data_IF_683086406664
#
_entry.id   IF_683086406664
#
_cell.length_a   1.000
_cell.length_b   1.000
_cell.length_c   1.000
_cell.angle_alpha   90.00
_cell.angle_beta   90.00
_cell.angle_gamma   90.00
#
_symmetry.space_group_name_H-M   'P 1'
#
loop_
_entity.id
_entity.type
_entity.pdbx_description
1 polymer ?
#
# COMPACT_ATOMS: atom_id res chain seq x y z
N UNK A 1 4.83 25.09 -4.07
CA UNK A 1 6.14 24.23 -3.51
C UNK A 1 5.78 23.45 -2.95
N UNK A 2 5.32 22.12 -3.50
CA UNK A 2 5.02 20.65 -2.83
C UNK A 2 6.07 19.34 -2.91
N UNK A 3 7.46 19.70 -2.10
CA UNK A 3 8.61 18.98 -2.76
C UNK A 3 8.17 17.87 -1.20
N UNK A 4 7.35 17.40 -1.38
CA UNK A 4 6.80 16.80 0.21
C UNK A 4 6.99 15.22 0.02
N UNK A 5 6.89 14.79 -0.72
CA UNK A 5 7.04 13.30 -1.51
C UNK A 5 7.25 12.70 -3.04
N UNK A 6 8.24 12.80 -3.59
CA UNK A 6 8.31 12.36 -4.63
C UNK A 6 8.18 10.87 -4.85
N UNK A 7 8.29 10.03 -4.04
CA UNK A 7 7.79 8.72 -3.74
C UNK A 7 6.47 7.91 -2.97
N UNK A 8 5.58 8.92 -2.64
CA UNK A 8 4.42 8.49 -2.28
C UNK A 8 4.34 7.52 -1.58
N UNK A 9 5.54 6.50 -1.29
CA UNK A 9 5.71 5.52 -0.91
C UNK A 9 6.15 4.85 0.26
N UNK A 10 5.59 4.26 1.02
CA UNK A 10 6.25 4.40 3.08
C UNK A 10 6.17 2.68 3.14
N UNK A 11 7.25 2.08 3.57
CA UNK A 11 7.57 0.75 3.84
C UNK A 11 7.19 0.48 6.01
N UNK A 12 6.15 -0.30 5.61
CA UNK A 12 5.32 -0.69 7.11
C UNK A 12 5.16 -2.18 7.19
N UNK A 13 5.64 -2.71 8.30
CA UNK A 13 5.21 -4.34 8.84
C UNK A 13 3.73 -4.08 8.48
N UNK A 14 3.18 -5.28 8.09
CA UNK A 14 1.91 -5.93 8.10
C UNK A 14 1.18 -5.84 9.60
N UNK A 15 1.93 -6.50 10.46
CA UNK A 15 1.09 -6.70 11.93
C UNK A 15 0.88 -5.00 12.50
N UNK A 16 2.04 -4.19 12.15
CA UNK A 16 1.80 -2.74 12.62
C UNK A 16 0.38 -2.19 12.31
N UNK A 17 -0.03 -2.51 10.74
CA UNK A 17 -1.26 -1.90 10.30
C UNK A 17 -2.62 -2.61 10.24
N UNK A 18 -2.36 -3.97 10.58
CA UNK A 18 -2.97 -5.08 11.48
C UNK A 18 -3.66 -4.52 12.76
N UNK A 19 -2.90 -3.64 13.73
CA UNK A 19 -2.92 -3.17 14.95
C UNK A 19 -3.75 -1.79 15.14
N UNK A 20 -3.41 -1.38 13.97
CA UNK A 20 -3.31 0.07 13.80
C UNK A 20 -5.52 -0.07 13.06
N UNK A 21 -5.96 -1.19 12.92
CA UNK A 21 -6.98 -1.71 12.33
C UNK A 21 -7.46 -1.42 10.53
N UNK A 22 -5.96 -1.81 9.68
CA UNK A 22 -6.34 -1.30 8.25
C UNK A 22 -6.77 -2.95 8.14
N UNK A 23 -7.60 -2.77 7.49
CA UNK A 23 -8.25 -3.73 6.56
C UNK A 23 -7.99 -4.61 5.13
N UNK A 24 -6.83 -5.83 5.45
CA UNK A 24 -6.04 -5.79 3.90
C UNK A 24 -7.42 -6.45 3.08
N UNK A 25 -8.50 -6.57 3.33
CA UNK A 25 -9.80 -7.42 2.46
C UNK A 25 -10.31 -5.86 2.19
N UNK A 26 -10.18 -5.08 2.15
CA UNK A 26 -10.76 -4.08 1.53
C UNK A 26 -10.08 -3.07 0.89
N UNK A 27 -10.42 -3.58 -0.65
CA UNK A 27 -9.83 -2.47 -1.98
C UNK A 27 -10.95 -2.64 -2.67
N UNK A 28 -11.17 -1.80 -3.87
CA UNK A 28 -11.71 -1.40 -4.48
C UNK A 28 -11.34 -1.76 -6.18
N UNK A 29 -9.69 -2.20 -6.25
CA UNK A 29 -9.26 -2.35 -7.49
C UNK A 29 -7.83 -3.61 -7.25
N UNK A 30 -7.58 -4.40 -7.51
CA UNK A 30 -6.18 -4.96 -7.74
C UNK A 30 -5.98 -4.77 -9.14
N UNK A 31 -4.26 -4.20 -9.15
CA UNK A 31 -3.00 -4.32 -10.39
C UNK A 31 -2.38 -5.26 -10.00
N UNK A 32 -2.04 -6.68 -11.32
CA UNK A 32 -1.40 -7.48 -11.04
C UNK A 32 -0.37 -7.25 -12.27
N UNK A 33 0.85 -7.35 -11.66
CA UNK A 33 1.65 -7.31 -12.93
C UNK A 33 1.97 -8.29 -13.48
N UNK A 34 2.63 -8.27 -14.82
CA UNK A 34 3.47 -9.60 -15.30
C UNK A 34 4.32 -10.29 -15.00
N UNK A 35 5.01 -10.07 -13.62
CA UNK A 35 5.82 -10.70 -12.97
C UNK A 35 5.26 -11.42 -11.52
N UNK A 36 3.60 -11.21 -11.62
CA UNK A 36 2.87 -12.15 -10.22
C UNK A 36 2.76 -11.13 -9.02
N UNK A 37 3.12 -9.95 -9.01
CA UNK A 37 3.01 -8.65 -7.70
C UNK A 37 1.89 -8.46 -8.18
N UNK A 38 1.02 -8.64 -7.09
CA UNK A 38 -0.12 -7.85 -6.65
C UNK A 38 -0.17 -6.86 -5.79
N UNK A 39 -0.65 -5.34 -6.60
CA UNK A 39 -0.77 -4.41 -5.94
C UNK A 39 -2.68 -4.12 -5.72
N UNK A 40 -2.81 -3.19 -4.17
CA UNK A 40 -4.16 -3.87 -3.98
C UNK A 40 -4.64 -1.52 -3.80
N UNK A 41 -5.31 -1.46 -4.28
CA UNK A 41 -5.70 0.26 -3.99
C UNK A 41 -7.65 0.08 -3.38
N UNK A 42 -7.33 0.94 -2.87
CA UNK A 42 -8.41 1.49 -2.11
C UNK A 42 -8.35 3.15 -2.22
N UNK A 43 -8.82 3.75 -3.15
CA UNK A 43 -9.17 5.95 -3.30
C UNK A 43 -7.73 5.80 -2.91
N UNK A 44 -7.66 6.71 -1.91
CA UNK A 44 -6.58 7.70 -1.91
C UNK A 44 -5.39 7.01 -1.03
N UNK A 45 -5.48 5.35 -0.94
CA UNK A 45 -4.31 4.48 -0.61
C UNK A 45 -4.40 3.03 -1.69
N UNK A 46 -2.85 2.63 -1.55
CA UNK A 46 -2.54 1.74 -2.25
C UNK A 46 -1.50 0.83 -0.86
N UNK A 47 -1.54 -0.22 -1.57
CA UNK A 47 -0.62 -1.57 -0.65
C UNK A 47 -0.47 -2.12 -1.56
N UNK A 48 1.05 -2.74 -1.75
CA UNK A 48 1.96 -3.86 -2.07
C UNK A 48 2.54 -4.43 -1.05
N UNK A 49 2.28 -6.18 -0.51
CA UNK A 49 2.69 -6.74 -0.20
C UNK A 49 3.90 -7.17 -0.46
N UNK A 50 4.81 -7.26 0.32
CA UNK A 50 6.49 -7.55 -0.27
C UNK A 50 6.82 -8.93 0.45
N UNK A 51 6.53 -9.14 1.72
CA UNK A 51 6.73 -10.62 2.18
C UNK A 51 5.83 -10.65 3.10
N UNK A 52 5.02 -11.77 3.76
CA UNK A 52 4.09 -11.84 4.80
C UNK A 52 4.38 -10.61 6.08
N UNK A 53 5.44 -10.06 6.37
CA UNK A 53 5.47 -9.31 7.34
C UNK A 53 5.58 -8.06 7.10
N UNK A 54 6.15 -7.88 5.63
CA UNK A 54 6.56 -6.61 5.27
C UNK A 54 5.19 -5.77 4.05
N UNK A 55 4.84 -4.68 4.20
CA UNK A 55 4.01 -4.14 3.20
C UNK A 55 4.94 -2.48 2.71
N UNK A 56 4.21 -2.27 1.52
CA UNK A 56 4.53 -0.98 0.90
C UNK A 56 3.48 -0.10 1.08
N UNK A 57 3.28 0.86 1.98
CA UNK A 57 1.78 1.53 1.92
C UNK A 57 2.22 2.45 0.47
N UNK A 58 1.55 2.96 -0.35
CA UNK A 58 1.48 3.86 -1.44
C UNK A 58 0.23 4.88 -0.56
N UNK A 59 0.73 5.95 -0.59
CA UNK A 59 -0.86 7.23 -0.27
C UNK A 59 -0.34 8.11 -1.46
N UNK A 60 -1.65 8.32 -2.09
CA UNK A 60 -2.01 9.37 -3.19
C UNK A 60 -2.12 10.49 -2.73
N UNK A 61 -0.77 11.06 -2.11
CA UNK A 61 -1.05 12.72 -1.42
C UNK A 61 -1.67 13.74 -2.97
N UNK A 62 -2.83 13.81 -3.05
CA UNK A 62 -3.73 14.83 -3.83
C UNK A 62 -2.86 16.06 -3.73
#
# INVERSE_FOLDING_TARGET
MVMLNPGGKTKVSREKLEKLGFNFKYYTHIYETLKGIRYFYCYDYGYLPINDREILLIIQNK
#
